data_IF_747417874139
#
_entry.id   IF_747417874139
#
_cell.length_a   1.000
_cell.length_b   1.000
_cell.length_c   1.000
_cell.angle_alpha   90.00
_cell.angle_beta   90.00
_cell.angle_gamma   90.00
#
_symmetry.space_group_name_H-M   'P 1'
#
loop_
_entity.id
_entity.type
_entity.pdbx_description
1 polymer ?
#
# COMPACT_ATOMS: atom_id res chain seq x y z
N UNK A 1 76.57 -18.35 -31.97
CA UNK A 1 76.29 -18.83 -33.50
C UNK A 1 75.19 -17.71 -33.56
N UNK A 2 75.28 -16.31 -34.24
CA UNK A 2 75.52 -16.29 -35.52
C UNK A 2 74.55 -16.07 -36.17
N UNK A 3 73.15 -14.85 -36.51
CA UNK A 3 73.88 -14.27 -37.97
C UNK A 3 73.34 -12.94 -38.07
N UNK A 4 73.88 -11.58 -37.67
CA UNK A 4 73.17 -10.56 -38.09
C UNK A 4 72.60 -10.49 -39.70
N UNK A 5 71.65 -10.06 -40.38
CA UNK A 5 71.77 -9.03 -41.78
C UNK A 5 70.94 -7.94 -41.33
N UNK A 6 71.39 -7.01 -41.67
CA UNK A 6 71.33 -5.08 -42.14
C UNK A 6 70.41 -4.84 -42.89
N UNK A 7 69.86 -3.75 -43.27
CA UNK A 7 69.95 -3.03 -44.06
C UNK A 7 68.41 -3.49 -45.06
N UNK A 8 67.78 -1.87 -45.06
CA UNK A 8 67.77 -0.55 -45.74
C UNK A 8 66.49 0.49 -45.26
N UNK A 9 67.62 1.42 -45.17
CA UNK A 9 67.40 2.93 -45.06
C UNK A 9 65.96 3.31 -45.75
N UNK A 10 64.85 3.50 -45.98
CA UNK A 10 63.72 4.37 -47.03
C UNK A 10 63.70 5.64 -46.08
N UNK A 11 64.28 6.99 -46.36
CA UNK A 11 63.77 8.14 -45.97
C UNK A 11 62.35 8.27 -47.15
N UNK A 12 61.43 8.59 -47.08
CA UNK A 12 60.27 9.49 -48.05
C UNK A 12 59.65 10.56 -47.05
N UNK A 13 59.98 11.54 -47.69
CA UNK A 13 59.42 13.19 -47.25
C UNK A 13 57.59 13.04 -47.12
N UNK A 14 58.09 13.66 -46.15
CA UNK A 14 55.93 14.41 -46.17
C UNK A 14 55.25 14.59 -46.93
N UNK A 15 53.93 14.18 -46.64
CA UNK A 15 52.72 14.89 -47.62
C UNK A 15 51.87 15.64 -46.40
N UNK A 16 51.64 16.72 -46.68
CA UNK A 16 50.97 18.14 -45.60
C UNK A 16 49.72 16.68 -44.68
N UNK A 17 49.56 17.47 -43.47
CA UNK A 17 48.75 17.25 -42.64
C UNK A 17 47.80 18.15 -43.51
N UNK A 18 46.74 17.89 -43.95
CA UNK A 18 45.22 18.34 -43.76
C UNK A 18 44.64 18.77 -42.66
N UNK A 19 44.23 19.93 -41.95
CA UNK A 19 43.06 19.81 -41.03
C UNK A 19 41.67 19.09 -41.57
N UNK A 20 41.84 18.21 -40.84
CA UNK A 20 40.06 17.25 -40.42
C UNK A 20 38.96 18.48 -40.34
N UNK A 21 37.99 18.49 -40.96
CA UNK A 21 37.36 19.72 -40.78
C UNK A 21 36.29 18.51 -40.05
N UNK A 22 36.12 19.12 -38.54
CA UNK A 22 34.93 18.49 -37.94
C UNK A 22 33.67 18.62 -38.61
N UNK A 23 33.26 18.11 -39.34
CA UNK A 23 31.50 17.96 -39.40
C UNK A 23 31.00 18.23 -38.08
N UNK A 24 30.47 19.46 -37.92
CA UNK A 24 29.39 19.49 -36.80
C UNK A 24 28.54 19.04 -37.53
N UNK A 25 28.24 17.97 -37.13
CA UNK A 25 26.89 17.31 -37.60
C UNK A 25 26.05 17.89 -36.43
N UNK A 26 24.94 18.70 -37.27
CA UNK A 26 23.47 19.53 -36.33
C UNK A 26 23.08 18.40 -35.26
N UNK A 27 23.77 18.83 -34.01
CA UNK A 27 22.57 17.98 -32.96
C UNK A 27 21.70 18.64 -33.22
N UNK A 28 20.50 17.37 -33.64
CA UNK A 28 18.92 17.44 -34.01
C UNK A 28 18.20 18.02 -32.87
N UNK A 29 17.55 19.39 -32.70
CA UNK A 29 16.95 19.48 -31.75
C UNK A 29 16.32 18.61 -31.15
N UNK A 30 17.08 18.93 -29.66
CA UNK A 30 15.87 18.00 -29.11
C UNK A 30 14.39 17.71 -29.24
N UNK A 31 13.60 16.67 -29.36
CA UNK A 31 12.27 16.53 -29.42
C UNK A 31 11.44 17.22 -28.60
N UNK A 32 10.44 18.35 -29.08
CA UNK A 32 9.83 19.16 -28.23
C UNK A 32 9.20 18.73 -26.76
N UNK A 33 9.92 19.18 -25.75
CA UNK A 33 9.41 18.20 -24.55
C UNK A 33 7.71 18.84 -24.44
N UNK A 34 7.48 17.63 -24.95
CA UNK A 34 5.87 17.01 -24.84
C UNK A 34 5.12 17.87 -23.59
N UNK A 35 4.89 18.98 -23.43
CA UNK A 35 4.11 19.87 -22.23
C UNK A 35 2.47 18.83 -22.62
N UNK A 36 2.56 17.66 -22.06
CA UNK A 36 1.11 17.37 -22.62
C UNK A 36 0.10 17.97 -21.37
N UNK A 37 -0.61 18.86 -22.14
CA UNK A 37 -1.69 19.75 -21.64
C UNK A 37 -2.60 18.89 -21.36
N UNK A 38 -3.30 18.47 -19.79
CA UNK A 38 -4.10 17.72 -19.45
C UNK A 38 -5.45 17.61 -19.99
N UNK A 39 -5.80 17.09 -20.72
CA UNK A 39 -7.26 17.63 -21.31
C UNK A 39 -8.26 17.37 -20.51
N UNK A 40 -9.37 17.81 -20.41
CA UNK A 40 -10.32 17.97 -19.83
C UNK A 40 -10.79 16.04 -19.46
N UNK A 41 -10.77 15.56 -20.79
CA UNK A 41 -10.90 14.24 -20.61
C UNK A 41 -10.03 13.26 -19.45
N UNK A 42 -8.39 13.62 -19.65
CA UNK A 42 -7.45 12.81 -18.90
C UNK A 42 -7.80 13.08 -17.06
N UNK A 43 -8.17 14.55 -17.14
CA UNK A 43 -8.68 14.89 -15.65
C UNK A 43 -9.60 14.24 -15.11
N UNK A 44 -10.85 13.81 -16.32
CA UNK A 44 -11.83 13.04 -15.59
C UNK A 44 -11.64 11.36 -15.35
N UNK A 45 -10.77 11.24 -16.59
CA UNK A 45 -10.21 9.59 -16.00
C UNK A 45 -8.97 9.74 -15.14
N UNK A 46 -8.27 10.66 -14.28
CA UNK A 46 -7.34 10.55 -14.08
C UNK A 46 -8.38 10.88 -12.20
N UNK A 47 -9.36 11.83 -12.11
CA UNK A 47 -10.47 11.73 -11.14
C UNK A 47 -11.04 10.59 -11.04
N UNK A 48 -11.30 9.83 -11.92
CA UNK A 48 -12.13 8.53 -12.09
C UNK A 48 -11.20 6.98 -11.12
N UNK A 49 -10.13 7.58 -11.12
CA UNK A 49 -8.64 6.35 -10.89
C UNK A 49 -8.72 6.81 -9.82
N UNK A 50 -8.41 8.14 -8.60
CA UNK A 50 -8.48 8.66 -7.63
C UNK A 50 -9.83 7.87 -6.99
N UNK A 51 -10.80 7.66 -7.17
CA UNK A 51 -12.39 7.96 -7.00
C UNK A 51 -12.25 6.28 -6.77
N UNK A 52 -11.30 5.47 -7.83
CA UNK A 52 -11.39 3.99 -7.51
C UNK A 52 -10.59 3.67 -6.13
N UNK A 53 -9.12 4.54 -6.03
CA UNK A 53 -8.07 4.20 -4.73
C UNK A 53 -9.56 4.33 -3.38
N UNK A 54 -10.82 5.33 -3.64
CA UNK A 54 -11.20 5.80 -2.23
C UNK A 54 -12.50 5.00 -1.98
N UNK A 55 -12.85 4.16 -3.49
CA UNK A 55 -13.91 2.96 -3.07
C UNK A 55 -13.58 1.87 -2.86
N UNK A 56 -12.15 1.44 -3.37
CA UNK A 56 -11.71 0.61 -2.33
C UNK A 56 -11.20 0.23 -1.19
N UNK A 57 -10.70 1.70 -0.86
CA UNK A 57 -10.24 1.06 0.68
C UNK A 57 -11.62 1.79 1.79
N UNK A 58 -12.31 2.02 0.93
CA UNK A 58 -13.64 2.33 2.11
C UNK A 58 -14.47 0.43 1.80
N UNK A 59 -14.32 0.11 0.98
CA UNK A 59 -14.46 -0.96 0.90
C UNK A 59 -13.52 -2.14 2.25
N UNK A 60 -12.46 -1.56 2.23
CA UNK A 60 -11.44 -2.18 3.31
C UNK A 60 -11.49 -2.13 4.49
N UNK A 61 -11.79 -0.46 4.94
CA UNK A 61 -11.69 -0.17 6.14
C UNK A 61 -13.36 0.41 6.67
N UNK A 62 -14.55 0.08 5.79
CA UNK A 62 -15.54 0.13 6.71
C UNK A 62 -15.38 -0.90 8.13
N UNK A 63 -14.96 -1.84 7.70
CA UNK A 63 -15.28 -3.01 8.72
C UNK A 63 -14.59 -2.66 10.29
N UNK A 64 -13.96 -1.84 9.93
CA UNK A 64 -12.76 -1.32 11.41
C UNK A 64 -14.45 -0.97 12.14
N UNK A 65 -14.86 0.51 11.42
CA UNK A 65 -15.68 0.96 12.14
C UNK A 65 -17.09 0.00 12.62
N UNK A 66 -17.39 -0.50 11.86
CA UNK A 66 -18.81 -1.21 12.28
C UNK A 66 -18.33 -2.85 12.95
N UNK A 67 -17.33 -2.91 13.23
CA UNK A 67 -16.90 -4.74 13.89
C UNK A 67 -17.57 -4.89 15.38
N UNK A 68 -17.51 -3.96 16.07
CA UNK A 68 -18.73 -4.35 17.37
C UNK A 68 -20.44 -4.54 17.08
N UNK A 69 -20.90 -4.26 16.15
CA UNK A 69 -22.24 -4.20 15.55
C UNK A 69 -22.29 -5.26 14.36
N UNK A 70 -21.10 -5.82 13.90
CA UNK A 70 -21.55 -7.02 12.85
C UNK A 70 -21.02 -8.53 13.96
N UNK A 71 -20.47 -8.06 14.86
CA UNK A 71 -20.25 -9.25 16.20
C UNK A 71 -21.07 -9.32 16.57
N UNK A 72 -22.48 -8.21 17.47
CA UNK A 72 -23.61 -8.68 17.95
C UNK A 72 -24.25 -9.29 17.25
N UNK A 73 -24.98 -8.85 15.60
CA UNK A 73 -25.90 -8.94 14.94
C UNK A 73 -26.03 -10.46 14.72
N UNK A 74 -24.41 -10.93 14.44
CA UNK A 74 -24.28 -12.24 14.75
C UNK A 74 -24.01 -13.55 15.31
N UNK A 75 -23.75 -12.64 16.42
CA UNK A 75 -23.90 -13.60 18.07
C UNK A 75 -22.31 -14.07 18.14
N UNK A 76 -21.46 -13.32 17.13
CA UNK A 76 -19.40 -13.72 17.26
C UNK A 76 -18.57 -13.20 18.20
N UNK A 77 -17.86 -13.80 18.43
CA UNK A 77 -16.84 -13.20 19.98
C UNK A 77 -16.10 -11.94 18.52
N UNK A 78 -15.75 -10.45 19.58
CA UNK A 78 -15.01 -9.74 18.55
C UNK A 78 -13.81 -10.06 18.08
N UNK A 79 -13.19 -11.25 18.22
CA UNK A 79 -12.02 -11.76 17.46
C UNK A 79 -12.53 -12.38 16.65
N UNK A 80 -13.70 -12.98 16.17
CA UNK A 80 -13.82 -13.65 15.10
C UNK A 80 -14.56 -12.72 14.13
N UNK A 81 -15.24 -11.62 14.41
CA UNK A 81 -14.87 -10.61 13.78
C UNK A 81 -13.90 -9.68 13.19
N UNK A 82 -13.02 -9.94 13.89
CA UNK A 82 -11.62 -9.54 13.45
C UNK A 82 -11.29 -9.86 12.10
N UNK A 83 -11.00 -10.71 12.25
CA UNK A 83 -10.72 -12.47 11.00
C UNK A 83 -11.43 -11.44 9.86
N UNK A 84 -12.64 -10.79 9.53
CA UNK A 84 -13.12 -10.45 8.33
C UNK A 84 -11.63 -9.32 7.71
N UNK A 85 -10.83 -8.59 8.40
CA UNK A 85 -9.97 -7.97 8.20
C UNK A 85 -8.55 -8.70 8.00
N UNK A 86 -8.75 -9.67 8.28
CA UNK A 86 -7.24 -10.79 8.29
C UNK A 86 -7.52 -11.24 6.91
N UNK A 87 -8.55 -11.77 6.65
CA UNK A 87 -9.51 -12.66 5.70
C UNK A 87 -8.82 -11.86 4.04
N UNK A 88 -9.36 -10.56 4.31
CA UNK A 88 -9.44 -9.71 3.40
C UNK A 88 -7.78 -9.54 2.98
N UNK A 89 -7.40 -8.96 3.86
CA UNK A 89 -5.75 -8.76 3.82
C UNK A 89 -4.75 -9.23 3.55
N UNK A 90 -5.05 -11.19 4.02
CA UNK A 90 -4.14 -12.16 3.32
C UNK A 90 -4.61 -12.68 2.15
N UNK A 91 -5.91 -12.53 1.53
CA UNK A 91 -6.50 -12.50 0.53
C UNK A 91 -5.38 -11.61 -0.71
N UNK A 92 -6.01 -10.43 -0.20
CA UNK A 92 -4.96 -9.05 -0.92
C UNK A 92 -3.47 -9.54 -1.53
N UNK A 93 -3.20 -10.29 0.17
CA UNK A 93 -1.16 -9.72 -0.07
C UNK A 93 -0.98 -11.24 -0.82
N UNK A 94 -1.74 -12.00 -1.04
CA UNK A 94 -1.88 -13.20 -2.20
C UNK A 94 -2.02 -12.91 -3.54
N UNK A 95 -3.01 -12.57 -3.64
CA UNK A 95 -3.94 -13.00 -4.73
C UNK A 95 -3.17 -11.34 -5.51
N UNK A 96 -2.60 -10.45 -4.98
CA UNK A 96 -2.32 -9.24 -6.06
C UNK A 96 -0.88 -9.59 -6.67
N UNK A 97 0.24 -10.01 -6.27
CA UNK A 97 1.11 -10.78 -6.90
C UNK A 97 1.16 -11.54 -7.85
N UNK A 98 0.04 -12.38 -7.14
CA UNK A 98 -0.53 -13.83 -8.18
C UNK A 98 -1.23 -13.56 -9.60
N UNK A 99 -1.86 -12.69 -9.54
CA UNK A 99 -2.93 -12.02 -10.32
C UNK A 99 -1.94 -10.70 -11.07
N UNK A 100 -1.28 -9.93 -10.64
CA UNK A 100 0.16 -9.55 -11.44
C UNK A 100 0.91 -10.43 -12.06
N UNK A 101 1.46 -11.26 -12.16
CA UNK A 101 2.10 -12.45 -12.61
C UNK A 101 1.79 -13.11 -13.92
N UNK A 102 0.44 -13.45 -13.47
CA UNK A 102 -0.61 -14.78 -14.22
C UNK A 102 -1.59 -14.07 -15.17
N UNK A 103 -1.57 -12.55 -15.17
CA UNK A 103 -2.46 -12.01 -16.23
C UNK A 103 -2.52 -11.33 -16.90
N UNK A 104 -0.98 -10.80 -17.29
CA UNK A 104 -0.01 -9.89 -17.63
C UNK A 104 -0.58 -10.14 -19.61
N UNK A 105 -1.12 -11.53 -19.88
CA UNK A 105 -1.20 -11.78 -21.33
C UNK A 105 -2.92 -11.17 -21.62
N UNK A 106 -3.30 -10.82 -21.27
CA UNK A 106 -5.18 -10.62 -21.00
C UNK A 106 -5.12 -8.65 -21.27
N UNK A 107 -5.64 -8.49 -22.01
CA UNK A 107 -5.93 -6.75 -22.42
C UNK A 107 -6.19 -6.49 -21.03
N UNK A 108 -5.89 -5.06 -20.88
CA UNK A 108 -6.00 -4.40 -19.74
C UNK A 108 -7.38 -4.21 -19.30
N UNK A 109 -8.22 -3.64 -20.28
CA UNK A 109 -9.91 -3.55 -20.41
C UNK A 109 -10.05 -4.60 -19.88
N UNK A 110 -10.28 -5.41 -20.65
CA UNK A 110 -10.77 -6.94 -20.07
C UNK A 110 -10.55 -7.53 -18.37
N UNK A 111 -9.12 -7.30 -17.96
CA UNK A 111 -9.15 -7.39 -16.29
C UNK A 111 -9.71 -6.25 -15.91
N UNK A 112 -9.73 -5.13 -16.32
CA UNK A 112 -10.44 -3.58 -15.40
C UNK A 112 -12.10 -4.47 -15.23
N UNK A 113 -12.83 -4.63 -16.41
CA UNK A 113 -14.03 -5.24 -16.24
C UNK A 113 -14.48 -6.85 -15.52
N UNK A 114 -13.57 -7.80 -15.46
CA UNK A 114 -13.05 -8.75 -14.91
C UNK A 114 -13.00 -8.47 -13.45
N UNK A 115 -12.20 -7.87 -12.78
CA UNK A 115 -11.84 -7.20 -11.28
C UNK A 115 -13.05 -6.05 -11.44
N UNK A 116 -13.69 -5.51 -11.62
CA UNK A 116 -15.01 -4.53 -11.00
C UNK A 116 -16.14 -5.23 -11.05
N UNK A 117 -16.78 -6.52 -12.26
CA UNK A 117 -17.34 -6.97 -11.81
C UNK A 117 -17.15 -8.14 -10.13
N UNK A 118 -16.01 -8.60 -10.24
CA UNK A 118 -15.83 -9.20 -8.72
C UNK A 118 -15.89 -8.54 -7.99
N UNK A 119 -15.63 -7.18 -7.63
CA UNK A 119 -15.02 -6.42 -6.64
C UNK A 119 -16.75 -5.87 -6.49
N UNK A 120 -17.52 -5.71 -7.15
CA UNK A 120 -18.64 -4.90 -7.30
C UNK A 120 -19.65 -6.60 -6.72
N UNK A 121 -19.00 -7.66 -7.42
CA UNK A 121 -20.03 -9.02 -6.64
C UNK A 121 -19.72 -9.38 -5.07
N UNK A 122 -18.44 -9.01 -4.51
CA UNK A 122 -18.16 -9.49 -3.47
C UNK A 122 -18.68 -8.00 -2.59
N UNK A 123 -18.95 -6.97 -3.17
CA UNK A 123 -19.35 -5.61 -2.13
C UNK A 123 -21.24 -6.54 -2.05
N UNK A 124 -21.73 -7.01 -3.24
CA UNK A 124 -22.80 -7.22 -3.16
C UNK A 124 -23.38 -8.38 -2.17
N UNK A 125 -22.38 -9.41 -2.35
CA UNK A 125 -22.38 -10.47 -1.12
C UNK A 125 -22.45 -9.99 0.40
N UNK A 126 -21.69 -8.78 0.42
CA UNK A 126 -21.62 -8.55 1.92
C UNK A 126 -22.78 -8.05 2.17
N UNK A 127 -23.40 -7.19 1.49
CA UNK A 127 -25.05 -6.16 1.70
C UNK A 127 -25.79 -7.56 1.97
N UNK A 128 -25.80 -8.32 1.47
CA UNK A 128 -26.96 -10.13 0.94
C UNK A 128 -26.15 -10.64 2.29
N UNK A 129 -25.32 -10.43 3.05
CA UNK A 129 -24.49 -11.73 3.66
C UNK A 129 -25.73 -12.05 5.14
N UNK A 130 -26.25 -13.16 4.91
CA UNK A 130 -27.44 -13.50 6.34
C UNK A 130 -26.76 -14.21 7.03
N UNK A 131 -25.33 -14.68 6.92
CA UNK A 131 -24.39 -15.22 8.01
C UNK A 131 -23.00 -14.72 7.95
N UNK A 132 -22.06 -15.00 9.39
CA UNK A 132 -20.85 -14.62 9.45
C UNK A 132 -20.14 -15.32 7.94
N UNK A 133 -19.86 -16.41 7.61
CA UNK A 133 -19.63 -17.51 6.86
C UNK A 133 -19.60 -16.61 5.37
N UNK A 134 -21.06 -16.10 5.34
CA UNK A 134 -21.51 -15.47 3.62
C UNK A 134 -20.36 -14.00 3.80
N UNK A 135 -20.66 -13.40 4.74
CA UNK A 135 -19.58 -12.10 4.82
C UNK A 135 -18.45 -12.30 4.76
N UNK A 136 -17.52 -13.68 5.30
CA UNK A 136 -16.25 -13.78 5.27
C UNK A 136 -16.13 -14.22 3.83
N UNK A 137 -16.41 -14.98 3.14
CA UNK A 137 -16.15 -15.21 1.93
C UNK A 137 -16.57 -14.34 1.03
N UNK A 138 -17.29 -13.10 1.30
CA UNK A 138 -17.48 -11.49 0.28
C UNK A 138 -16.12 -10.72 0.55
N UNK A 139 -15.89 -10.99 1.91
CA UNK A 139 -14.42 -10.33 2.33
C UNK A 139 -13.26 -10.71 1.51
N UNK A 140 -13.12 -12.18 1.25
CA UNK A 140 -12.23 -13.16 0.45
C UNK A 140 -12.37 -12.58 -0.75
N UNK A 141 -13.48 -12.92 -1.48
CA UNK A 141 -13.89 -12.30 -3.04
C UNK A 141 -13.27 -10.98 -2.82
N UNK A 142 -13.72 -9.77 -2.10
CA UNK A 142 -13.43 -8.60 -2.06
C UNK A 142 -11.63 -8.13 -2.30
N UNK A 143 -10.82 -8.96 -1.16
CA UNK A 143 -9.66 -8.74 -0.95
C UNK A 143 -8.70 -9.23 -2.29
N UNK A 144 -9.58 -10.94 -2.74
CA UNK A 144 -9.07 -11.07 -4.21
C UNK A 144 -8.58 -10.30 -5.13
N UNK A 145 -9.24 -9.24 -5.64
CA UNK A 145 -9.24 -8.77 -6.76
C UNK A 145 -9.19 -7.24 -6.36
N UNK A 146 -9.12 -6.39 -4.86
CA UNK A 146 -9.01 -5.08 -4.68
C UNK A 146 -7.18 -4.68 -5.20
N UNK A 147 -6.59 -5.16 -4.78
CA UNK A 147 -4.94 -4.98 -5.33
C UNK A 147 -4.67 -5.54 -6.79
N UNK A 148 -5.63 -5.88 -7.29
CA UNK A 148 -5.18 -6.21 -8.57
C UNK A 148 -6.35 -5.38 -9.47
N UNK A 149 -7.23 -4.82 -9.29
CA UNK A 149 -8.15 -3.34 -9.58
C UNK A 149 -6.98 -2.61 -9.24
N UNK A 150 -6.92 -2.10 -8.69
CA UNK A 150 -5.81 -0.79 -8.24
C UNK A 150 -4.56 -0.71 -9.18
N UNK A 151 -3.71 -2.02 -8.89
CA UNK A 151 -2.72 -1.85 -10.24
C UNK A 151 -3.04 -2.03 -11.44
N UNK A 152 -4.29 -2.38 -12.00
CA UNK A 152 -5.01 -2.17 -13.36
C UNK A 152 -5.33 -1.03 -13.31
N UNK A 153 -5.88 -0.31 -12.60
CA UNK A 153 -5.97 1.41 -13.02
C UNK A 153 -4.97 2.15 -12.85
N UNK A 154 -3.86 2.05 -12.41
CA UNK A 154 -2.29 2.52 -12.38
C UNK A 154 -1.97 2.56 -13.90
N UNK A 155 -2.09 1.37 -14.04
CA UNK A 155 -0.93 0.87 -15.81
C UNK A 155 -1.97 1.99 -16.88
N UNK A 156 -2.67 2.99 -17.03
CA UNK A 156 -3.70 3.73 -17.37
C UNK A 156 -2.94 5.19 -17.03
N UNK A 157 -2.50 5.63 -16.23
CA UNK A 157 -1.72 7.12 -15.59
C UNK A 157 -0.71 7.43 -16.73
N UNK A 158 0.38 6.46 -16.62
CA UNK A 158 0.77 7.40 -18.01
C UNK A 158 0.44 7.30 -19.25
N UNK A 159 -0.60 7.23 -19.57
CA UNK A 159 -1.21 7.11 -21.35
C UNK A 159 -2.06 8.85 -21.07
N UNK A 160 -2.36 9.10 -19.68
CA UNK A 160 -3.45 9.57 -19.49
C UNK A 160 -2.83 11.42 -19.17
N UNK A 161 -1.45 11.48 -18.11
CA UNK A 161 -0.45 12.04 -17.35
C UNK A 161 0.65 12.95 -18.28
N UNK A 162 0.76 11.61 -18.95
CA UNK A 162 2.22 11.68 -19.61
C UNK A 162 3.09 10.74 -18.16
N UNK A 163 4.33 11.08 -19.22
CA UNK A 163 5.83 10.29 -17.77
C UNK A 163 6.26 11.25 -16.57
N UNK A 164 6.14 12.72 -16.59
CA UNK A 164 6.39 13.70 -16.30
C UNK A 164 5.54 13.67 -14.46
N UNK A 165 4.30 12.98 -14.72
CA UNK A 165 2.72 13.62 -14.47
C UNK A 165 2.81 12.12 -13.35
N UNK A 166 3.07 10.92 -13.79
CA UNK A 166 2.45 9.46 -12.99
C UNK A 166 3.30 9.56 -11.55
N UNK A 167 3.84 10.00 -11.41
CA UNK A 167 3.95 10.19 -9.76
C UNK A 167 3.23 10.58 -8.63
N UNK A 168 2.99 11.77 -9.17
CA UNK A 168 1.79 13.01 -8.51
C UNK A 168 0.39 11.99 -8.94
N UNK A 169 -0.05 11.35 -9.71
CA UNK A 169 -0.93 10.84 -10.04
C UNK A 169 -1.73 9.57 -9.33
N UNK A 170 -0.02 8.57 -9.39
CA UNK A 170 -0.08 7.68 -8.46
C UNK A 170 -0.30 8.08 -6.92
N UNK A 171 0.35 9.37 -6.61
CA UNK A 171 0.79 9.50 -5.15
C UNK A 171 -1.46 10.23 -4.56
N UNK A 172 -1.92 10.80 -6.14
CA UNK A 172 -2.81 11.04 -5.28
C UNK A 172 -4.21 9.71 -5.38
N UNK A 173 -3.95 8.61 -6.27
CA UNK A 173 -4.67 7.74 -5.58
C UNK A 173 -4.42 7.13 -4.35
N UNK A 174 -2.98 7.39 -3.73
CA UNK A 174 -3.04 6.52 -2.68
C UNK A 174 -3.47 7.41 -1.57
N UNK A 175 -3.31 8.68 -1.30
CA UNK A 175 -3.88 9.61 -0.86
C UNK A 175 -5.22 9.84 -0.83
N UNK A 176 -6.63 9.23 -1.61
CA UNK A 176 -7.31 8.99 -1.70
C UNK A 176 -7.95 7.76 -1.06
N UNK A 177 -6.95 6.78 -0.95
CA UNK A 177 -7.31 5.36 -0.56
C UNK A 177 -7.11 5.98 1.17
N UNK A 178 -5.83 6.51 1.33
CA UNK A 178 -6.01 7.12 3.30
C UNK A 178 -6.94 8.07 3.80
N UNK A 179 -7.18 8.71 2.33
CA UNK A 179 -8.69 9.63 3.21
C UNK A 179 -9.94 8.86 3.03
N UNK A 180 -9.83 7.76 2.87
CA UNK A 180 -10.99 6.66 2.47
C UNK A 180 -11.06 5.79 3.84
N UNK A 181 -9.85 5.33 4.72
CA UNK A 181 -9.40 4.73 5.64
C UNK A 181 -10.59 5.54 6.72
N UNK A 182 -9.86 6.95 6.71
CA UNK A 182 -10.49 8.25 7.78
C UNK A 182 -12.11 8.29 8.00
N UNK A 183 -12.59 8.52 6.54
CA UNK A 183 -14.14 8.82 6.54
C UNK A 183 -14.90 7.48 6.37
N UNK A 184 -14.48 6.02 5.89
CA UNK A 184 -15.17 4.82 6.02
C UNK A 184 -15.27 4.35 7.64
N UNK A 185 -14.21 4.39 8.37
CA UNK A 185 -14.27 4.01 9.40
C UNK A 185 -15.38 5.14 10.59
N UNK A 186 -14.92 6.12 10.65
CA UNK A 186 -15.88 7.13 11.43
C UNK A 186 -17.38 7.34 10.90
N UNK A 187 -17.67 7.56 9.23
CA UNK A 187 -18.96 7.44 8.94
C UNK A 187 -19.70 6.07 9.37
N UNK A 188 -18.82 5.11 8.73
CA UNK A 188 -19.46 3.94 8.89
C UNK A 188 -19.81 3.33 10.89
N UNK A 189 -19.15 3.98 11.62
CA UNK A 189 -19.36 3.69 13.33
C UNK A 189 -20.94 4.58 13.06
N UNK A 190 -20.74 5.77 12.89
CA UNK A 190 -21.91 6.43 12.69
C UNK A 190 -23.11 6.19 12.25
N UNK A 191 -22.93 5.75 11.25
CA UNK A 191 -24.08 5.26 10.01
C UNK A 191 -24.71 3.50 11.00
N UNK A 192 -23.66 2.97 11.82
CA UNK A 192 -24.28 1.68 11.83
C UNK A 192 -24.70 2.15 13.44
N UNK A 193 -24.19 2.64 14.03
CA UNK A 193 -24.69 2.92 15.74
C UNK A 193 -26.31 3.45 15.21
N UNK A 194 -26.28 4.31 14.41
CA UNK A 194 -27.74 5.14 14.30
C UNK A 194 -28.78 4.44 13.49
N UNK A 195 -28.48 3.30 12.48
CA UNK A 195 -29.06 2.71 12.02
C UNK A 195 -28.94 1.32 11.88
N UNK A 196 -28.11 1.02 10.94
CA UNK A 196 -27.96 -0.61 10.81
C UNK A 196 -26.60 -0.85 9.74
N UNK A 197 -25.66 -1.26 10.74
CA UNK A 197 -24.53 -1.33 9.81
C UNK A 197 -24.42 -1.80 8.59
N UNK A 198 -25.43 -2.43 7.76
CA UNK A 198 -25.96 -3.19 6.39
C UNK A 198 -26.20 -1.28 5.64
N UNK A 199 -26.55 -0.11 6.28
CA UNK A 199 -26.37 0.57 4.75
C UNK A 199 -25.23 1.02 5.51
N UNK A 200 -24.12 0.88 5.68
CA UNK A 200 -22.53 1.58 5.71
C UNK A 200 -22.09 0.50 4.85
N UNK A 201 -22.21 -0.40 4.61
CA UNK A 201 -22.23 -1.51 3.51
C UNK A 201 -22.69 -1.38 2.28
N UNK A 202 -24.02 -1.02 1.90
CA UNK A 202 -24.88 -0.67 1.38
C UNK A 202 -23.95 0.66 0.27
N UNK A 203 -23.90 1.82 1.51
CA UNK A 203 -23.08 2.83 0.96
C UNK A 203 -21.70 2.39 0.35
N UNK A 204 -21.08 1.85 0.47
CA UNK A 204 -19.98 1.14 -0.49
C UNK A 204 -19.70 0.39 -1.70
N UNK A 205 -21.11 -0.39 -1.19
CA UNK A 205 -21.72 -1.07 -2.39
C UNK A 205 -22.47 0.02 -3.81
N UNK A 206 -22.50 1.05 -3.29
CA UNK A 206 -23.32 1.97 -4.35
C UNK A 206 -22.14 2.63 -5.01
N UNK A 207 -21.11 3.29 -4.09
CA UNK A 207 -20.26 3.83 -4.14
C UNK A 207 -19.18 2.80 -5.38
N UNK A 208 -19.41 1.91 -5.36
CA UNK A 208 -18.41 1.05 -6.11
C UNK A 208 -18.89 0.30 -7.15
N UNK A 209 -20.21 -0.09 -7.27
CA UNK A 209 -20.97 0.22 -8.81
C UNK A 209 -20.85 1.16 -9.41
N UNK A 210 -20.83 2.33 -8.70
CA UNK A 210 -20.93 3.64 -9.72
C UNK A 210 -19.38 4.37 -10.39
N UNK A 211 -18.01 4.12 -9.49
CA UNK A 211 -17.05 4.39 -10.12
C UNK A 211 -16.32 3.24 -10.52
N UNK A 212 -16.72 1.81 -10.58
CA UNK A 212 -16.64 0.74 -11.55
C UNK A 212 -17.43 1.20 -13.18
N UNK A 213 -18.67 1.40 -12.54
CA UNK A 213 -19.62 1.33 -13.86
C UNK A 213 -18.63 2.83 -14.98
N UNK A 214 -18.21 4.01 -14.14
CA UNK A 214 -17.46 5.03 -14.63
C UNK A 214 -16.63 4.63 -15.35
N UNK A 215 -15.84 4.14 -14.66
CA UNK A 215 -14.19 3.38 -15.04
C UNK A 215 -14.41 2.57 -16.10
N UNK A 216 -15.30 1.51 -16.66
CA UNK A 216 -15.69 1.05 -17.53
C UNK A 216 -16.22 1.42 -18.70
N UNK A 217 -17.10 3.09 -19.02
CA UNK A 217 -17.27 3.47 -19.61
C UNK A 217 -16.62 4.51 -20.17
N UNK A 218 -15.93 5.44 -19.60
CA UNK A 218 -15.38 6.43 -19.63
C UNK A 218 -13.48 6.41 -20.01
N UNK A 219 -13.14 4.84 -19.58
CA UNK A 219 -11.24 4.76 -19.66
C UNK A 219 -11.57 4.83 -21.10
N UNK A 220 -10.01 4.92 -21.98
CA UNK A 220 -9.61 4.41 -23.26
C UNK A 220 -9.97 2.94 -23.64
N UNK A 221 -10.58 2.64 -24.74
CA UNK A 221 -10.45 1.14 -24.92
C UNK A 221 -9.29 0.49 -25.75
N UNK A 222 -8.40 1.46 -25.86
CA UNK A 222 -6.94 1.33 -26.73
C UNK A 222 -5.86 0.90 -25.80
N UNK A 223 -5.37 -0.04 -25.51
CA UNK A 223 -4.28 -0.11 -24.46
C UNK A 223 -3.50 -1.16 -24.75
N UNK A 224 -2.20 -0.90 -25.04
CA UNK A 224 -1.03 -1.82 -25.06
C UNK A 224 -1.04 -2.81 -24.10
N UNK A 225 -1.35 -4.22 -24.63
CA UNK A 225 -0.40 -5.27 -23.72
C UNK A 225 0.66 -5.21 -23.53
N UNK A 226 1.03 -4.36 -22.55
CA UNK A 226 2.47 -4.24 -22.36
C UNK A 226 2.84 -5.95 -22.05
N UNK A 227 4.16 -6.32 -22.61
CA UNK A 227 4.15 -7.67 -22.87
C UNK A 227 5.44 -7.67 -21.59
N UNK A 228 4.34 -7.72 -20.46
CA UNK A 228 5.24 -8.41 -18.79
C UNK A 228 6.60 -8.93 -19.46
N UNK A 229 7.90 -9.27 -18.27
CA UNK A 229 8.33 -9.80 -17.84
C UNK A 229 7.89 -11.49 -17.79
N UNK A 230 8.43 -11.95 -17.77
CA UNK A 230 8.11 -13.10 -17.47
C UNK A 230 7.84 -13.75 -16.08
N UNK A 231 7.01 -14.66 -15.63
CA UNK A 231 7.03 -14.63 -13.81
C UNK A 231 8.15 -15.36 -13.91
N UNK A 232 9.26 -15.96 -14.83
CA UNK A 232 10.37 -16.54 -13.90
C UNK A 232 11.46 -15.23 -14.03
N UNK A 233 10.74 -14.58 -14.58
CA UNK A 233 12.06 -13.44 -14.71
C UNK A 233 12.01 -12.44 -13.63
N UNK A 234 11.00 -11.79 -13.20
CA UNK A 234 10.51 -11.63 -12.00
C UNK A 234 10.67 -11.93 -10.41
N UNK A 235 10.52 -13.85 -10.73
CA UNK A 235 10.70 -14.40 -9.11
C UNK A 235 12.24 -14.26 -8.55
N UNK A 236 12.97 -13.72 -9.01
CA UNK A 236 14.57 -13.44 -8.78
C UNK A 236 14.26 -12.38 -7.33
N UNK A 237 13.46 -11.50 -7.87
CA UNK A 237 13.23 -10.17 -6.94
C UNK A 237 12.54 -10.51 -6.09
N UNK A 238 11.57 -11.72 -5.36
CA UNK A 238 11.17 -12.20 -3.98
C UNK A 238 12.11 -12.50 -3.32
N UNK A 239 13.34 -13.04 -4.01
CA UNK A 239 14.29 -13.77 -3.33
C UNK A 239 15.24 -13.11 -2.75
N UNK A 240 14.97 -12.14 -3.08
CA UNK A 240 16.29 -10.80 -2.53
C UNK A 240 16.08 -10.78 -0.86
N UNK A 241 17.27 -11.08 0.00
CA UNK A 241 17.40 -11.05 1.36
C UNK A 241 16.95 -9.36 1.60
N UNK A 242 16.99 -8.20 0.99
CA UNK A 242 16.29 -7.08 1.27
C UNK A 242 15.22 -6.97 1.08
N UNK A 243 14.63 -7.80 0.09
CA UNK A 243 13.16 -7.28 -0.45
C UNK A 243 12.10 -8.60 0.89
N UNK A 244 12.97 -9.85 1.31
CA UNK A 244 12.54 -10.51 2.39
C UNK A 244 12.46 -9.83 3.43
N UNK A 245 13.19 -8.87 3.85
CA UNK A 245 13.78 -8.39 5.30
C UNK A 245 12.67 -7.15 5.03
N UNK A 246 12.53 -6.34 4.40
CA UNK A 246 11.70 -5.36 3.97
C UNK A 246 10.36 -6.12 4.31
N UNK A 247 9.45 -6.93 3.92
CA UNK A 247 8.30 -7.65 3.90
C UNK A 247 8.31 -8.13 5.25
N UNK A 248 9.23 -8.39 6.24
CA UNK A 248 9.39 -8.75 7.35
C UNK A 248 9.19 -7.61 8.24
N UNK A 249 9.83 -6.44 7.98
CA UNK A 249 9.57 -5.31 8.17
C UNK A 249 8.52 -4.81 8.69
N UNK A 250 7.37 -4.97 7.60
CA UNK A 250 5.64 -4.42 7.38
C UNK A 250 5.57 -5.44 8.33
N UNK A 251 5.56 -6.63 8.31
CA UNK A 251 5.01 -7.66 8.79
C UNK A 251 4.57 -7.39 10.31
N UNK A 252 5.74 -7.06 10.73
CA UNK A 252 5.82 -6.81 12.35
C UNK A 252 5.57 -4.95 12.47
N UNK A 253 6.21 -4.15 11.75
CA UNK A 253 6.10 -2.74 11.75
C UNK A 253 4.49 -2.46 11.94
N UNK A 254 3.57 -2.57 10.46
CA UNK A 254 2.53 -2.28 10.72
C UNK A 254 1.68 -3.46 11.87
N UNK A 255 1.98 -4.53 11.06
CA UNK A 255 1.16 -5.53 12.22
C UNK A 255 1.03 -5.17 13.71
N UNK A 256 2.41 -4.43 14.51
CA UNK A 256 2.48 -4.06 15.78
C UNK A 256 0.78 -3.04 16.07
N UNK A 257 0.94 -1.83 14.95
CA UNK A 257 -0.14 -1.09 15.01
C UNK A 257 -1.46 -1.77 15.06
N UNK A 258 -1.66 -2.66 13.84
CA UNK A 258 -3.20 -3.62 13.59
C UNK A 258 -3.15 -4.79 15.02
N UNK A 259 -2.28 -5.18 15.60
CA UNK A 259 -2.80 -5.54 17.10
C UNK A 259 -4.10 -4.73 17.60
N UNK A 260 -3.43 -3.62 17.62
CA UNK A 260 -4.68 -2.50 18.35
C UNK A 260 -5.59 -2.00 17.52
N UNK A 261 -4.98 -1.31 16.47
CA UNK A 261 -5.99 -0.80 15.37
C UNK A 261 -7.31 -1.36 14.95
N UNK A 262 -6.61 -3.01 14.24
CA UNK A 262 -7.85 -3.85 14.21
C UNK A 262 -9.10 -4.13 15.01
N UNK A 263 -9.04 -3.41 16.21
CA UNK A 263 -10.17 -3.35 17.15
C UNK A 263 -9.94 -2.15 18.43
N UNK A 264 -9.75 -0.86 17.28
CA UNK A 264 -9.76 0.04 17.66
C UNK A 264 -11.07 0.37 18.18
N UNK A 265 -11.95 0.52 16.79
CA UNK A 265 -13.39 0.68 17.54
C UNK A 265 -13.94 0.21 19.01
N UNK A 266 -14.07 -1.22 19.66
CA UNK A 266 -14.62 -1.81 20.47
C UNK A 266 -13.52 -1.38 21.52
N UNK A 267 -12.15 -0.94 21.44
CA UNK A 267 -11.63 -0.27 22.30
C UNK A 267 -12.07 0.99 22.67
N UNK A 268 -12.02 2.14 21.48
CA UNK A 268 -12.69 2.96 22.39
C UNK A 268 -14.06 2.92 23.55
N UNK A 269 -14.54 2.05 22.66
CA UNK A 269 -16.05 2.26 23.57
C UNK A 269 -16.27 1.08 24.68
N UNK A 270 -15.25 0.15 24.63
CA UNK A 270 -15.19 -0.99 25.94
C UNK A 270 -13.98 -0.53 26.94
N UNK A 271 -13.48 -0.17 26.27
CA UNK A 271 -12.03 0.67 27.48
C UNK A 271 -11.91 1.93 27.60
N UNK A 272 -12.42 2.78 27.10
CA UNK A 272 -12.01 4.40 27.38
C UNK A 272 -13.92 4.88 27.49
N UNK A 273 -14.47 3.70 27.65
CA UNK A 273 -16.14 4.40 27.60
C UNK A 273 -16.56 5.36 26.64
N UNK A 274 -16.16 5.38 25.69
CA UNK A 274 -16.75 6.82 24.76
C UNK A 274 -18.20 6.37 24.02
N UNK A 275 -19.19 6.90 24.30
CA UNK A 275 -20.24 6.92 23.48
C UNK A 275 -20.49 6.97 21.57
N UNK A 276 -21.02 7.04 20.66
CA UNK A 276 -20.72 6.70 19.47
C UNK A 276 -20.29 7.79 18.82
N UNK A 277 -21.15 9.16 19.55
CA UNK A 277 -20.39 10.23 18.65
C UNK A 277 -18.93 10.59 18.86
N UNK A 278 -18.40 10.36 20.45
CA UNK A 278 -16.87 10.21 20.47
C UNK A 278 -16.51 9.47 19.89
N UNK A 279 -16.66 8.27 19.69
CA UNK A 279 -15.49 7.46 19.35
C UNK A 279 -15.63 7.71 17.87
N UNK A 280 -17.10 8.23 17.16
CA UNK A 280 -16.51 8.76 15.00
C UNK A 280 -15.72 9.58 15.31
N UNK A 281 -15.93 10.85 16.45
CA UNK A 281 -14.95 12.11 16.53
C UNK A 281 -13.48 11.43 16.48
N UNK A 282 -13.11 10.23 17.66
CA UNK A 282 -11.71 9.97 17.67
C UNK A 282 -11.38 9.20 16.56
N UNK A 283 -11.97 8.42 15.77
CA UNK A 283 -12.13 7.88 14.26
C UNK A 283 -11.11 8.06 13.42
N UNK A 284 -12.53 9.66 13.32
CA UNK A 284 -11.99 11.00 12.51
C UNK A 284 -10.53 11.64 12.72
N UNK A 285 -10.16 11.99 13.94
CA UNK A 285 -8.63 12.35 14.46
C UNK A 285 -7.69 11.58 14.13
N UNK A 286 -7.98 10.18 14.37
CA UNK A 286 -7.21 9.16 13.93
C UNK A 286 -6.54 8.88 12.63
N UNK A 287 -7.72 8.87 11.80
CA UNK A 287 -7.38 9.00 9.97
C UNK A 287 -6.85 10.22 9.77
N UNK A 288 -7.18 11.50 10.23
CA UNK A 288 -6.27 13.16 10.18
C UNK A 288 -4.93 12.73 10.76
N UNK A 289 -4.23 12.23 11.61
CA UNK A 289 -3.30 11.54 12.42
C UNK A 289 -2.52 11.04 11.54
N UNK A 290 -3.29 9.70 10.79
CA UNK A 290 -3.13 8.56 9.15
C UNK A 290 -2.29 10.01 8.34
N UNK A 291 -3.19 10.31 7.58
CA UNK A 291 -2.96 11.43 6.59
C UNK A 291 -1.61 12.35 6.90
N UNK A 292 -1.22 12.75 7.87
CA UNK A 292 -0.36 13.70 8.38
C UNK A 292 1.07 12.61 9.01
N UNK A 293 0.55 11.60 8.53
CA UNK A 293 1.90 10.18 9.14
C UNK A 293 2.40 10.05 7.35
N UNK A 294 2.03 9.75 6.50
CA UNK A 294 1.71 9.78 5.23
C UNK A 294 2.60 10.78 5.00
N UNK A 295 2.39 12.51 5.16
CA UNK A 295 3.05 13.67 4.49
C UNK A 295 4.28 13.45 5.27
N UNK A 296 4.41 13.45 6.72
CA UNK A 296 6.01 12.86 7.48
C UNK A 296 6.67 11.97 6.76
N UNK A 297 5.95 10.58 6.60
CA UNK A 297 6.89 9.41 5.57
C UNK A 297 7.99 9.85 4.61
N UNK A 298 7.29 10.70 3.24
CA UNK A 298 7.74 11.08 1.94
C UNK A 298 8.61 12.16 2.92
N UNK A 299 8.77 13.07 3.63
CA UNK A 299 9.55 14.28 4.59
C UNK A 299 10.83 13.48 5.20
N UNK A 300 10.20 12.34 5.56
CA UNK A 300 11.37 11.21 6.64
C UNK A 300 12.30 10.81 5.86
N UNK A 301 11.58 10.08 4.78
CA UNK A 301 12.50 9.70 3.63
C UNK A 301 13.38 10.40 2.75
N UNK A 302 12.95 11.34 2.56
CA UNK A 302 13.73 12.12 1.70
C UNK A 302 14.82 13.07 2.55
N UNK A 303 14.95 12.68 3.70
CA UNK A 303 16.06 12.79 4.57
C UNK A 303 17.08 12.19 4.82
N UNK A 304 16.50 11.04 5.19
CA UNK A 304 16.87 9.88 6.46
C UNK A 304 16.86 8.33 5.49
N UNK A 305 16.27 8.78 4.67
CA UNK A 305 16.15 7.24 4.21
C UNK A 305 15.48 5.59 4.55
N UNK A 306 16.56 4.53 5.21
CA UNK A 306 16.01 3.33 5.48
C UNK A 306 16.13 4.16 7.12
N UNK A 307 16.88 4.44 7.45
CA UNK A 307 17.53 4.90 9.06
C UNK A 307 16.18 5.56 9.70
N UNK A 308 15.09 6.35 8.78
CA UNK A 308 13.88 6.80 9.72
C UNK A 308 13.15 5.37 10.24
N UNK A 309 13.47 4.04 10.20
CA UNK A 309 12.81 3.19 10.74
C UNK A 309 13.55 2.94 11.77
N UNK A 310 14.69 3.38 12.33
CA UNK A 310 15.76 3.07 13.54
C UNK A 310 14.36 3.98 14.64
N UNK A 311 14.46 5.17 14.20
CA UNK A 311 14.05 5.96 14.82
C UNK A 311 12.66 5.83 15.00
N UNK A 312 11.33 5.84 14.40
CA UNK A 312 9.79 5.62 14.00
C UNK A 312 9.62 4.23 14.94
N UNK A 313 10.42 3.05 14.89
CA UNK A 313 10.07 1.96 15.24
C UNK A 313 9.87 1.89 17.33
N UNK A 314 11.00 2.64 17.76
CA UNK A 314 11.25 2.56 19.36
C UNK A 314 10.19 3.55 19.87
N UNK A 315 9.83 4.66 19.14
CA UNK A 315 8.57 5.83 19.29
C UNK A 315 7.51 4.90 18.95
N UNK A 316 6.95 3.78 18.01
CA UNK A 316 5.85 3.53 18.33
C UNK A 316 5.93 2.39 19.24
N UNK A 317 6.85 1.68 19.72
CA UNK A 317 7.03 0.77 20.87
C UNK A 317 6.24 1.71 22.18
N UNK A 318 7.22 2.60 22.30
CA UNK A 318 7.17 3.70 23.28
C UNK A 318 5.54 4.09 23.67
N UNK A 319 5.02 4.49 22.65
CA UNK A 319 3.40 4.52 22.17
C UNK A 319 2.19 3.59 22.77
N UNK A 320 2.98 2.11 22.15
CA UNK A 320 1.85 1.00 22.05
C UNK A 320 1.90 0.85 23.54
N UNK A 321 2.98 0.93 24.17
CA UNK A 321 3.51 -0.07 25.60
C UNK A 321 2.98 1.02 26.29
N UNK A 322 3.00 2.30 26.40
CA UNK A 322 2.42 3.53 27.16
C UNK A 322 0.91 3.63 26.67
N UNK A 323 0.03 3.10 25.94
CA UNK A 323 -1.34 2.58 26.02
C UNK A 323 -1.63 1.85 26.77
N UNK A 324 -1.24 0.66 27.06
CA UNK A 324 -1.16 -0.24 27.83
C UNK A 324 -1.15 0.10 29.48
N UNK A 325 0.11 0.49 29.88
CA UNK A 325 0.73 1.39 30.68
C UNK A 325 -0.86 2.18 31.57
N UNK A 326 -1.00 3.35 30.53
CA UNK A 326 -2.39 4.08 31.26
C UNK A 326 -3.43 3.93 31.16
N UNK A 327 -3.63 2.61 30.52
CA UNK A 327 -5.45 1.72 30.69
C UNK A 327 -6.25 3.27 29.93
N UNK A 328 -7.36 2.97 30.98
CA UNK A 328 -8.77 4.18 30.46
C UNK A 328 -8.86 5.50 30.78
N UNK A 329 -7.47 5.72 31.28
CA UNK A 329 -7.30 7.52 32.07
C UNK A 329 -7.41 8.21 30.49
N UNK A 330 -8.41 8.87 30.36
CA UNK A 330 -8.55 9.99 29.85
C UNK A 330 -8.18 11.25 29.88
N UNK A 331 -7.52 12.08 29.58
CA UNK A 331 -7.29 12.55 27.93
C UNK A 331 -6.12 11.56 27.45
N UNK A 332 -5.32 11.15 28.32
CA UNK A 332 -3.99 10.42 27.94
C UNK A 332 -4.01 9.11 27.26
N UNK A 333 -4.88 8.50 27.02
CA UNK A 333 -5.07 7.34 26.36
C UNK A 333 -5.45 7.70 24.85
N UNK A 334 -6.55 8.66 24.85
CA UNK A 334 -6.53 9.01 23.51
C UNK A 334 -5.45 9.77 22.70
N UNK A 335 -4.56 10.59 23.51
CA UNK A 335 -3.61 11.41 23.04
C UNK A 335 -2.56 10.47 22.30
N UNK A 336 -2.51 9.27 23.35
CA UNK A 336 -1.45 8.07 22.94
C UNK A 336 -1.94 7.23 21.52
N UNK A 337 -3.46 7.06 21.61
CA UNK A 337 -3.81 6.76 20.23
C UNK A 337 -3.46 7.70 19.27
N UNK A 338 -4.03 8.97 19.39
CA UNK A 338 -3.51 9.73 17.91
C UNK A 338 -1.90 9.77 17.45
N UNK A 339 -1.20 9.31 18.87
CA UNK A 339 0.39 9.47 18.99
C UNK A 339 0.72 8.13 17.96
N UNK A 340 0.07 6.73 18.21
CA UNK A 340 0.19 5.96 17.80
C UNK A 340 -0.04 6.30 16.01
N UNK A 341 -0.95 6.48 15.36
CA UNK A 341 -2.00 7.03 14.52
C UNK A 341 -0.52 7.99 13.44
N UNK A 342 -0.36 8.97 13.64
CA UNK A 342 1.16 9.63 13.50
C UNK A 342 2.33 8.72 12.97
N UNK A 343 2.80 7.26 13.86
CA UNK A 343 3.72 6.69 13.28
C UNK A 343 3.83 5.36 12.56
N UNK A 344 2.40 5.86 11.76
CA UNK A 344 0.93 4.23 11.36
C UNK A 344 1.73 4.14 9.95
N UNK A 345 2.17 5.04 8.98
CA UNK A 345 2.75 5.67 7.64
C UNK A 345 4.11 6.48 7.75
N UNK A 346 4.67 6.02 9.11
CA UNK A 346 5.94 6.71 8.52
C UNK A 346 7.46 5.86 7.67
N UNK A 347 6.88 4.14 7.61
CA UNK A 347 7.71 3.68 8.17
C UNK A 347 7.40 2.98 6.05
N UNK A 348 6.06 3.20 5.55
CA UNK A 348 5.91 3.31 4.22
C UNK A 348 6.61 3.71 3.19
N UNK A 349 7.25 5.71 2.98
CA UNK A 349 7.97 5.33 1.90
C UNK A 349 9.24 4.76 1.81
N UNK A 350 10.28 5.05 2.96
CA UNK A 350 10.99 4.03 3.13
C UNK A 350 11.32 2.87 2.68
N UNK A 351 10.26 2.15 2.72
CA UNK A 351 10.41 0.54 2.56
C UNK A 351 9.87 0.58 1.02
N UNK A 352 9.17 1.28 0.19
CA UNK A 352 8.65 1.67 -0.86
C UNK A 352 10.48 2.29 -1.70
N UNK A 353 11.04 3.11 -1.06
CA UNK A 353 12.48 3.09 -2.04
C UNK A 353 13.54 2.30 -1.85
N UNK A 354 13.20 1.43 -0.42
CA UNK A 354 13.76 0.02 -0.61
C UNK A 354 13.88 -0.69 -1.77
N UNK A 355 12.72 -1.06 -2.36
CA UNK A 355 12.33 -2.35 -3.02
C UNK A 355 12.70 -1.69 -4.53
N UNK A 356 12.06 -0.49 -4.49
CA UNK A 356 12.03 0.38 -5.90
C UNK A 356 13.64 -0.03 -5.76
N UNK A 357 14.54 0.79 -4.95
CA UNK A 357 16.00 0.78 -5.66
C UNK A 357 16.92 -0.72 -5.98
N UNK A 358 16.03 -1.27 -5.04
CA UNK A 358 16.40 -2.73 -4.84
C UNK A 358 16.49 -3.38 -6.73
N UNK A 359 15.11 -3.17 -7.08
CA UNK A 359 14.68 -3.79 -8.48
C UNK A 359 15.65 -2.39 -9.63
N UNK A 360 15.48 -1.73 -9.18
CA UNK A 360 16.28 -1.11 -10.40
C UNK A 360 17.80 -1.27 -10.07
N UNK A 361 18.15 -1.03 -9.54
CA UNK A 361 20.20 -1.88 -9.70
C UNK A 361 20.31 -3.13 -9.88
N UNK A 362 19.53 -4.10 -9.57
CA UNK A 362 19.87 -5.54 -10.00
C UNK A 362 18.64 -6.55 -10.71
N UNK A 363 17.40 -5.86 -10.52
CA UNK A 363 16.17 -6.48 -11.36
C UNK A 363 15.00 -5.53 -12.39
N UNK A 364 15.73 -4.99 -13.30
CA UNK A 364 15.17 -3.98 -14.13
C UNK A 364 14.04 -4.26 -14.24
N UNK A 365 14.08 -5.81 -14.94
CA UNK A 365 12.84 -6.07 -15.46
C UNK A 365 11.43 -5.80 -14.33
N UNK A 366 11.93 -6.41 -13.13
CA UNK A 366 10.94 -6.61 -12.11
C UNK A 366 10.43 -5.12 -11.62
N UNK A 367 10.40 -4.30 -12.00
CA UNK A 367 9.97 -2.75 -11.15
C UNK A 367 8.83 -2.88 -11.22
N UNK A 368 7.42 -3.69 -11.89
CA UNK A 368 6.13 -3.31 -11.95
C UNK A 368 6.12 -4.43 -10.66
N UNK A 369 6.65 -5.57 -10.42
CA UNK A 369 6.44 -6.29 -9.08
C UNK A 369 7.04 -5.69 -7.97
N UNK A 370 8.27 -4.71 -8.10
CA UNK A 370 8.31 -4.07 -7.02
C UNK A 370 7.34 -3.15 -6.47
N UNK A 371 6.90 -2.26 -7.28
CA UNK A 371 5.87 -1.27 -6.95
C UNK A 371 4.81 -2.14 -6.54
N UNK A 372 4.46 -3.35 -6.92
CA UNK A 372 3.05 -4.12 -5.93
C UNK A 372 3.41 -4.45 -4.59
N UNK A 373 4.90 -4.75 -4.05
CA UNK A 373 5.35 -5.44 -2.87
C UNK A 373 5.23 -4.28 -1.65
N UNK A 374 4.91 -3.22 -1.68
CA UNK A 374 4.56 -2.48 -0.47
C UNK A 374 2.76 -2.93 -0.36
N UNK A 375 2.17 -2.38 -1.09
CA UNK A 375 0.67 -2.66 -0.25
C UNK A 375 0.88 -3.97 0.07
N UNK A 376 0.95 -4.87 -0.28
CA UNK A 376 1.24 -6.39 -0.46
C UNK A 376 2.01 -6.79 0.85
N UNK A 377 2.79 -6.04 0.94
CA UNK A 377 3.61 -6.31 2.56
C UNK A 377 2.98 -5.58 3.43
N UNK A 378 2.23 -4.24 3.43
CA UNK A 378 1.20 -3.59 4.29
C UNK A 378 0.24 -4.37 4.57
N UNK A 379 -0.60 -5.34 3.17
CA UNK A 379 -1.20 -6.14 3.90
C UNK A 379 -0.90 -7.60 4.89
N UNK A 380 0.31 -7.98 4.51
CA UNK A 380 0.69 -9.17 5.34
C UNK A 380 0.50 -8.55 6.86
N UNK A 381 0.78 -7.38 7.21
CA UNK A 381 1.29 -6.74 8.68
C UNK A 381 -0.10 -6.61 9.09
N UNK A 382 -1.23 -6.13 8.15
CA UNK A 382 -2.66 -5.95 8.66
C UNK A 382 -3.16 -7.29 8.95
N UNK A 383 -3.21 -8.45 8.25
CA UNK A 383 -3.57 -10.17 8.31
C UNK A 383 -2.90 -10.45 9.68
N UNK A 384 -1.74 -10.55 9.39
CA UNK A 384 -1.19 -10.83 11.06
C UNK A 384 -1.20 -10.30 12.07
N UNK A 385 -0.91 -8.67 12.08
CA UNK A 385 -1.70 -8.09 13.04
C UNK A 385 -2.84 -8.33 13.79
N UNK A 386 -3.82 -8.18 12.86
CA UNK A 386 -5.42 -8.28 13.24
C UNK A 386 -5.30 -9.60 13.73
N UNK A 387 -4.77 -10.51 12.96
CA UNK A 387 -4.56 -11.99 13.73
C UNK A 387 -4.58 -12.41 15.22
N UNK A 388 -3.30 -11.44 15.53
CA UNK A 388 -2.89 -11.54 16.82
C UNK A 388 -3.84 -10.88 17.55
N UNK A 389 -4.21 -9.51 17.25
CA UNK A 389 -4.87 -8.91 17.93
C UNK A 389 -6.37 -9.50 18.75
N UNK A 390 -7.21 -10.41 17.31
CA UNK A 390 -8.14 -11.30 18.02
C UNK A 390 -7.65 -12.40 19.41
N UNK A 391 -6.57 -13.13 18.89
CA UNK A 391 -5.68 -13.71 20.06
C UNK A 391 -5.44 -13.43 21.05
N UNK A 392 -5.12 -12.15 21.23
CA UNK A 392 -5.03 -11.25 22.43
C UNK A 392 -6.01 -10.99 22.89
N UNK A 393 -7.32 -10.38 21.94
CA UNK A 393 -8.24 -10.53 22.79
C UNK A 393 -9.30 -11.47 23.47
N UNK A 394 -9.06 -12.57 22.70
CA UNK A 394 -9.78 -14.12 23.31
C UNK A 394 -8.90 -14.87 24.59
N UNK A 395 -7.77 -14.31 24.81
CA UNK A 395 -6.95 -14.66 25.89
C UNK A 395 -6.68 -13.55 26.63
N UNK A 396 -5.81 -12.92 27.33
CA UNK A 396 -5.24 -11.95 28.18
C UNK A 396 -6.11 -10.84 28.40
N UNK A 397 -6.96 -10.33 26.84
CA UNK A 397 -7.77 -9.60 27.27
C UNK A 397 -7.42 -8.32 26.50
N UNK A 398 -8.18 -7.37 26.37
CA UNK A 398 -7.85 -6.12 25.05
C UNK A 398 -7.24 -5.21 25.43
N UNK A 399 -6.92 -5.19 26.93
CA UNK A 399 -5.93 -4.12 27.44
C UNK A 399 -4.28 -4.12 26.84
N UNK A 400 -4.44 -6.06 26.34
CA UNK A 400 -3.00 -6.58 26.17
C UNK A 400 -2.63 -5.85 24.84
N UNK A 401 -3.11 -5.54 23.92
CA UNK A 401 -2.91 -5.58 22.29
C UNK A 401 -2.28 -4.17 22.38
N UNK A 402 -2.05 -3.17 23.22
CA UNK A 402 -0.75 -2.17 23.28
C UNK A 402 0.60 -2.90 23.72
N UNK A 403 0.46 -3.92 24.94
CA UNK A 403 2.23 -4.33 24.82
C UNK A 403 2.57 -5.20 24.19
N UNK A 404 1.63 -6.42 23.49
CA UNK A 404 1.73 -7.24 22.16
C UNK A 404 2.33 -6.47 20.64
N UNK A 405 1.51 -5.34 20.70
CA UNK A 405 2.28 -3.91 19.60
C UNK A 405 3.36 -3.69 20.27
N UNK A 406 3.65 -3.49 20.86
CA UNK A 406 4.78 -2.72 21.22
C UNK A 406 6.23 -3.68 21.29
N UNK A 407 6.08 -5.36 21.67
CA UNK A 407 7.05 -6.06 21.66
C UNK A 407 7.13 -6.22 19.83
N UNK A 408 5.97 -6.59 18.97
CA UNK A 408 5.97 -6.11 17.76
C UNK A 408 6.78 -5.49 16.91
N UNK A 409 6.96 -4.14 17.40
CA UNK A 409 7.28 -2.89 16.74
C UNK A 409 9.12 -2.81 17.25
N UNK A 410 9.15 -3.49 18.62
CA UNK A 410 10.32 -4.04 18.94
C UNK A 410 11.27 -5.11 17.87
N UNK A 411 10.64 -5.79 17.32
CA UNK A 411 10.97 -7.11 16.54
C UNK A 411 11.34 -6.06 15.26
N UNK A 412 10.36 -5.16 14.56
CA UNK A 412 10.55 -4.63 13.50
C UNK A 412 11.57 -3.51 13.59
N UNK A 413 11.81 -3.20 14.76
CA UNK A 413 13.31 -2.17 15.00
C UNK A 413 14.45 -3.17 14.86
N UNK A 414 14.34 -4.18 15.46
CA UNK A 414 15.57 -5.29 15.35
C UNK A 414 15.47 -5.28 13.59
N UNK A 415 15.42 -5.88 13.35
CA UNK A 415 15.32 -6.52 11.91
C UNK A 415 15.50 -5.13 10.71
N UNK A 416 15.02 -4.26 11.22
CA UNK A 416 15.73 -2.54 10.73
C UNK A 416 16.77 -2.47 10.44
N UNK A 417 16.93 -2.36 11.94
CA UNK A 417 18.91 -2.48 12.60
C UNK A 417 19.76 -3.08 11.65
N UNK A 418 18.89 -4.64 11.63
CA UNK A 418 19.88 -5.41 10.92
C UNK A 418 20.18 -5.05 9.79
N UNK A 419 18.76 -4.72 8.73
CA UNK A 419 19.08 -4.32 7.54
C UNK A 419 19.77 -3.32 7.03
N UNK A 420 19.93 -2.08 7.87
CA UNK A 420 20.83 -0.98 7.72
C UNK A 420 22.28 -1.08 8.14
N UNK A 421 22.43 -2.32 9.03
CA UNK A 421 24.18 -2.75 9.32
C UNK A 421 24.34 -3.56 8.11
N UNK A 422 23.90 -3.98 7.68
CA UNK A 422 24.24 -5.26 6.34
C UNK A 422 24.42 -4.39 5.11
N UNK A 423 23.63 -3.13 4.52
CA UNK A 423 24.07 -2.07 4.19
C UNK A 423 24.48 -1.28 4.00
N UNK A 424 25.21 -1.00 5.39
CA UNK A 424 26.56 -0.41 5.42
C UNK A 424 28.31 -1.25 5.36
N UNK A 425 27.88 -2.54 5.52
CA UNK A 425 28.93 -3.24 5.31
C UNK A 425 29.49 -3.66 3.74
N UNK A 426 28.25 -3.28 3.10
CA UNK A 426 28.24 -3.81 1.59
C UNK A 426 29.32 -2.30 0.65
N UNK A 427 28.70 -1.15 1.71
CA UNK A 427 29.63 -0.33 0.53
C UNK A 427 30.84 -0.09 1.21
#
# INVERSE_FOLDING_TARGET
MVNLNTDDTQITMGAPVTPSTRTDTPVAPAAPQDTVHLTPYALLCIGLLIALGFSLGCSEFIVIGIQPEIARDFGVPLSQAGMLMSAFSITYAIATPVLALSTGRIPRRTLLIGYSILFCAGNSAAVLATSFEMLLAARVLIGLVSGALLAIGATYIPELAGMKRISICISLVYAAFSIAMVISTSAGKFIAATWEWHYAVIGTLVMSLVVCAALILVLPRTGATDIPATAREQMPLLRDPRIIAGTAIFMFGVGSIYVFYGYVTPYLENILGMGTLEASGALMAYGGMCFASNLLSGWCDARFGVKTMLVSFPIQAVLLFGLWAVGPAMPWALAIILGIALTMYVVSTPCISLFMTTAAEEYPQALTLASSLEPTAFNVGIAFGTAVGGAVISGPGMPYVGLVGAAFSLVAWALAALTVCLATKRR
#
